data_IF_332011957607
#
_entry.id   IF_332011957607
#
_cell.length_a   1.000
_cell.length_b   1.000
_cell.length_c   1.000
_cell.angle_alpha   90.00
_cell.angle_beta   90.00
_cell.angle_gamma   90.00
#
_symmetry.space_group_name_H-M   'P 1'
#
loop_
_entity.id
_entity.type
_entity.pdbx_description
1 polymer ?
#
# COMPACT_ATOMS: atom_id res chain seq x y z
N UNK A 1 37.94 6.04 -29.41
CA UNK A 1 36.45 6.00 -29.56
C UNK A 1 36.44 4.89 -28.45
N UNK A 2 35.87 4.67 -27.17
CA UNK A 2 35.66 3.82 -26.33
C UNK A 2 34.16 3.47 -26.10
N UNK A 3 33.85 2.32 -26.30
CA UNK A 3 32.45 2.00 -26.13
C UNK A 3 31.82 2.28 -25.15
N UNK A 4 30.72 3.19 -25.02
CA UNK A 4 29.83 3.46 -24.14
C UNK A 4 29.07 2.60 -23.41
N UNK A 5 30.02 2.16 -22.23
CA UNK A 5 29.04 1.04 -21.44
C UNK A 5 27.88 1.42 -21.02
N UNK A 6 26.84 1.26 -21.42
CA UNK A 6 25.63 1.59 -21.26
C UNK A 6 24.94 0.94 -19.54
N UNK A 7 25.35 1.34 -18.94
CA UNK A 7 24.94 1.02 -17.00
C UNK A 7 23.33 0.80 -17.41
N UNK A 8 23.03 -0.46 -17.70
CA UNK A 8 21.52 -0.15 -17.41
C UNK A 8 21.24 -0.17 -15.52
N UNK A 9 20.61 1.26 -15.44
CA UNK A 9 20.40 1.02 -13.76
C UNK A 9 19.12 0.07 -13.39
N UNK A 10 18.92 -0.86 -13.21
CA UNK A 10 18.08 -1.98 -12.75
C UNK A 10 17.48 -1.13 -11.68
N UNK A 11 16.23 -0.71 -12.19
CA UNK A 11 15.27 0.40 -11.12
C UNK A 11 15.03 -1.22 -10.36
N UNK A 12 15.33 -0.58 -9.29
CA UNK A 12 14.58 -2.16 -8.14
C UNK A 12 13.01 -2.00 -7.99
N UNK A 13 12.45 -0.77 -8.34
CA UNK A 13 11.32 -0.48 -7.71
C UNK A 13 10.08 -0.16 -8.88
N UNK A 14 10.76 -0.46 -9.73
CA UNK A 14 9.57 -0.18 -11.52
C UNK A 14 8.53 -0.88 -11.06
N UNK A 15 8.58 -2.00 -10.25
CA UNK A 15 7.34 -2.57 -10.00
C UNK A 15 6.67 -2.73 -8.85
N UNK A 16 6.97 -2.05 -7.84
CA UNK A 16 6.77 -1.94 -6.47
C UNK A 16 5.15 -1.21 -6.53
N UNK A 17 4.63 -0.24 -6.86
CA UNK A 17 2.91 -0.17 -7.39
C UNK A 17 2.43 -1.62 -7.54
N UNK A 18 2.89 -2.49 -7.87
CA UNK A 18 2.15 -3.63 -8.43
C UNK A 18 2.05 -4.49 -7.07
N UNK A 19 2.83 -4.51 -5.91
CA UNK A 19 3.10 -4.88 -4.80
C UNK A 19 2.47 -4.21 -3.67
N UNK A 20 2.52 -3.23 -3.92
CA UNK A 20 1.96 -1.79 -2.56
C UNK A 20 0.80 -1.10 -3.65
N UNK A 21 -0.60 -1.00 -2.68
CA UNK A 21 -0.96 0.16 -3.25
C UNK A 21 -0.94 1.53 -2.90
N UNK A 22 -0.95 1.66 -1.19
CA UNK A 22 -0.80 2.98 -0.77
C UNK A 22 0.38 2.68 0.63
N UNK A 23 0.95 3.58 0.95
CA UNK A 23 1.08 3.53 2.51
C UNK A 23 1.03 4.71 3.10
N UNK A 24 0.04 4.21 4.32
CA UNK A 24 -0.92 4.97 4.88
C UNK A 24 -0.14 5.38 6.25
N UNK A 25 0.16 6.54 6.79
CA UNK A 25 0.61 7.05 8.18
C UNK A 25 -0.69 7.33 8.90
N UNK A 26 -1.11 7.00 10.03
CA UNK A 26 -1.89 7.13 10.98
C UNK A 26 -2.04 7.80 12.31
N UNK A 27 -2.30 8.43 12.83
CA UNK A 27 -2.25 9.15 14.11
C UNK A 27 -3.20 9.10 15.06
N UNK A 28 -3.34 9.21 16.64
CA UNK A 28 -4.70 9.60 16.83
C UNK A 28 -4.49 10.77 16.98
N UNK A 29 -5.61 11.56 16.95
CA UNK A 29 -5.87 12.93 17.29
C UNK A 29 -6.75 12.67 18.65
N UNK A 30 -6.59 13.58 19.43
CA UNK A 30 -7.11 13.46 21.09
C UNK A 30 -8.53 14.17 20.55
N UNK A 31 -8.98 14.76 19.38
CA UNK A 31 -10.62 14.77 19.57
C UNK A 31 -10.93 14.20 18.28
N UNK A 32 -10.59 13.88 17.33
CA UNK A 32 -10.95 13.30 16.51
C UNK A 32 -11.38 11.73 16.32
N UNK A 33 -9.89 11.22 17.30
CA UNK A 33 -9.47 9.85 17.46
C UNK A 33 -8.75 9.81 16.41
N UNK A 34 -8.39 7.95 15.82
CA UNK A 34 -7.56 7.48 14.99
C UNK A 34 -7.92 8.93 13.54
N UNK A 35 -7.26 8.90 12.94
CA UNK A 35 -6.87 9.72 11.88
C UNK A 35 -5.75 9.60 10.82
N UNK A 36 -6.13 9.37 9.53
CA UNK A 36 -5.29 9.46 8.53
C UNK A 36 -4.24 11.01 8.37
N UNK A 37 -3.10 11.02 8.21
CA UNK A 37 -2.07 11.94 8.41
C UNK A 37 -1.87 11.81 6.81
N UNK A 38 -1.13 11.22 6.48
CA UNK A 38 -0.24 10.79 5.35
C UNK A 38 -0.67 9.89 4.48
N UNK A 39 -1.11 9.71 3.50
CA UNK A 39 -1.10 8.64 2.34
C UNK A 39 0.40 9.07 1.00
N UNK A 40 0.55 7.98 1.14
CA UNK A 40 2.07 8.06 -0.19
C UNK A 40 1.25 6.87 -1.31
N UNK A 41 1.60 6.62 -2.88
CA UNK A 41 2.01 8.27 -3.37
C UNK A 41 0.85 9.03 -2.88
N UNK A 42 0.70 10.13 -3.13
CA UNK A 42 -0.01 11.39 -2.86
C UNK A 42 -1.42 11.43 -4.02
N UNK A 43 -1.10 10.82 -5.18
CA UNK A 43 -2.31 10.32 -5.99
C UNK A 43 -2.77 9.21 -6.03
N UNK A 44 -2.69 8.57 -4.81
CA UNK A 44 -3.25 7.47 -4.24
C UNK A 44 -5.00 7.98 -3.76
N UNK A 45 -6.01 6.97 -4.46
CA UNK A 45 -7.15 7.41 -4.30
C UNK A 45 -7.92 6.14 -3.41
N UNK A 46 -7.50 6.85 -2.00
CA UNK A 46 -8.50 5.69 -1.02
C UNK A 46 -9.93 6.39 -0.83
N UNK A 47 -10.99 5.24 -0.54
CA UNK A 47 -11.95 5.47 -0.72
C UNK A 47 -12.59 6.62 1.01
N UNK A 48 -13.67 7.07 1.02
CA UNK A 48 -13.82 7.46 2.57
C UNK A 48 -13.77 6.37 3.32
N UNK A 49 -14.42 5.07 3.28
CA UNK A 49 -14.81 4.12 3.66
C UNK A 49 -13.70 3.38 3.45
N UNK A 50 -12.45 3.17 3.31
CA UNK A 50 -11.25 3.08 2.97
C UNK A 50 -10.30 3.14 4.10
N UNK A 51 -10.42 4.72 4.20
CA UNK A 51 -9.63 5.19 4.65
C UNK A 51 -10.38 5.17 6.64
N UNK A 52 -11.39 5.26 6.76
CA UNK A 52 -12.13 5.01 8.13
C UNK A 52 -11.45 3.44 8.38
N UNK A 53 -11.92 2.42 7.37
CA UNK A 53 -11.34 1.36 8.10
C UNK A 53 -9.88 1.17 8.09
N UNK A 54 -8.80 1.84 7.47
CA UNK A 54 -7.52 1.98 7.35
C UNK A 54 -7.24 2.12 9.08
N UNK A 55 -8.01 3.70 9.43
CA UNK A 55 -7.18 4.53 10.42
C UNK A 55 -7.92 3.63 11.99
N UNK A 56 -9.17 3.00 11.99
CA UNK A 56 -9.93 1.59 12.62
C UNK A 56 -9.46 0.56 12.98
N UNK A 57 -8.89 0.13 12.04
CA UNK A 57 -7.90 -1.06 11.84
C UNK A 57 -6.13 -0.57 12.40
N UNK A 58 -5.52 0.65 12.75
CA UNK A 58 -4.53 0.48 12.83
C UNK A 58 -4.16 0.66 14.20
N UNK A 59 -5.31 0.57 15.21
CA UNK A 59 -5.14 0.68 16.67
C UNK A 59 -5.65 -0.60 16.87
N UNK A 60 -4.99 -1.70 17.10
CA UNK A 60 -6.09 -2.72 17.29
C UNK A 60 -6.29 -2.57 19.00
N UNK A 61 -7.98 -2.76 19.55
CA UNK A 61 -8.58 -2.32 20.04
C UNK A 61 -7.80 -3.12 21.58
N UNK A 62 -7.00 -2.63 22.23
CA UNK A 62 -5.96 -2.51 23.54
C UNK A 62 -6.87 -3.44 24.44
N UNK A 63 -6.70 -4.86 24.41
CA UNK A 63 -6.84 -5.57 25.99
C UNK A 63 -5.19 -6.63 25.96
N UNK A 64 -4.31 -6.44 25.05
CA UNK A 64 -3.17 -7.59 25.30
C UNK A 64 -1.75 -6.78 25.90
N UNK A 65 -1.69 -5.40 26.34
CA UNK A 65 -0.70 -5.11 27.39
C UNK A 65 0.44 -4.58 26.37
N UNK A 66 0.33 -4.80 25.22
CA UNK A 66 1.48 -4.89 24.52
C UNK A 66 2.31 -3.56 24.43
N UNK A 67 3.39 -3.48 24.99
CA UNK A 67 4.11 -1.91 25.07
C UNK A 67 5.19 -1.93 24.05
N UNK A 68 5.51 -0.59 23.60
CA UNK A 68 6.40 -0.46 22.03
C UNK A 68 6.31 -0.66 20.73
N UNK A 69 6.79 -0.52 19.76
CA UNK A 69 6.44 -0.86 18.32
C UNK A 69 5.66 -2.71 18.45
N UNK A 70 4.74 -2.39 17.76
CA UNK A 70 3.93 -3.50 17.44
C UNK A 70 3.77 -3.41 15.97
N UNK A 71 3.63 -4.46 15.60
CA UNK A 71 3.24 -5.27 14.04
C UNK A 71 2.26 -5.77 13.88
N UNK A 72 1.49 -6.03 12.67
CA UNK A 72 -0.05 -6.75 13.13
C UNK A 72 -0.47 -5.92 11.13
N UNK A 73 -1.25 -7.24 10.82
CA UNK A 73 -1.90 -7.36 9.80
C UNK A 73 -3.48 -7.27 9.83
N UNK A 74 -3.68 -6.52 8.81
CA UNK A 74 -5.25 -6.88 9.02
C UNK A 74 -5.96 -7.07 7.22
N UNK A 75 -7.25 -7.72 7.04
CA UNK A 75 -7.66 -7.29 5.89
C UNK A 75 -9.32 -7.14 5.61
N UNK A 76 -8.50 -5.85 4.66
CA UNK A 76 -10.53 -5.03 4.73
C UNK A 76 -10.56 -5.47 3.44
N UNK A 77 -11.94 -4.70 2.79
CA UNK A 77 -12.99 -5.77 1.89
C UNK A 77 -12.39 -4.28 0.91
N UNK A 78 -11.59 -4.31 -0.06
CA UNK A 78 -11.95 -3.14 -1.37
C UNK A 78 -13.00 -2.54 -1.64
N UNK A 79 -12.98 -1.44 -1.83
CA UNK A 79 -14.11 -0.59 -2.47
C UNK A 79 -14.38 -0.79 -3.63
N UNK A 80 -15.52 -1.25 -4.62
CA UNK A 80 -15.27 -1.13 -6.14
C UNK A 80 -14.70 -0.09 -6.36
N UNK A 81 -15.03 0.96 -6.00
CA UNK A 81 -14.48 2.34 -7.00
C UNK A 81 -12.98 2.63 -7.13
N UNK A 82 -12.62 1.62 -6.05
CA UNK A 82 -11.09 1.67 -5.54
C UNK A 82 -10.27 0.02 -6.74
N UNK A 83 -11.06 -0.42 -6.73
CA UNK A 83 -10.95 -2.25 -7.27
C UNK A 83 -11.07 -1.60 -8.85
N UNK A 84 -11.99 -0.83 -9.34
CA UNK A 84 -11.85 -0.43 -10.70
C UNK A 84 -10.59 0.73 -11.28
N UNK A 85 -10.11 1.56 -10.10
CA UNK A 85 -9.17 2.37 -10.65
C UNK A 85 -7.59 1.76 -10.76
N UNK A 86 -8.07 0.49 -9.87
CA UNK A 86 -6.56 -0.37 -9.67
C UNK A 86 -6.54 -1.50 -11.02
N UNK A 87 -7.65 -1.85 -11.80
CA UNK A 87 -7.66 -3.36 -12.52
C UNK A 87 -6.98 -1.95 -13.53
N UNK A 88 -7.88 -0.45 -13.77
CA UNK A 88 -7.35 0.09 -15.41
C UNK A 88 -5.72 0.15 -15.16
N UNK A 89 -4.95 0.31 -14.01
CA UNK A 89 -3.93 0.76 -13.82
C UNK A 89 -2.67 -0.67 -13.90
N UNK A 90 -3.35 -1.53 -13.40
CA UNK A 90 -2.68 -2.78 -13.75
C UNK A 90 -2.48 -3.45 -15.02
N UNK A 91 -1.46 -2.88 -16.24
CA UNK A 91 -0.51 -3.95 -16.90
C UNK A 91 -1.26 -4.88 -17.20
N UNK A 92 -1.65 -5.49 -18.26
CA UNK A 92 -2.46 -7.61 -18.24
C UNK A 92 -0.99 -8.21 -18.38
N UNK A 93 0.03 -7.86 -18.49
CA UNK A 93 1.06 -8.67 -19.18
C UNK A 93 2.36 -9.15 -17.91
N UNK A 94 1.70 -8.66 -16.84
CA UNK A 94 2.72 -9.45 -15.58
C UNK A 94 2.99 -10.91 -15.48
N UNK A 95 1.71 -11.17 -15.71
CA UNK A 95 1.51 -12.39 -15.29
C UNK A 95 2.01 -13.58 -15.93
N UNK A 96 3.04 -12.67 -17.19
CA UNK A 96 3.01 -13.41 -18.48
C UNK A 96 4.38 -13.27 -18.30
N UNK A 97 5.31 -12.30 -17.91
CA UNK A 97 6.66 -12.47 -17.45
C UNK A 97 7.57 -12.65 -16.63
N UNK A 98 6.38 -12.94 -15.48
CA UNK A 98 6.97 -13.35 -14.01
C UNK A 98 5.85 -14.46 -13.36
N UNK A 99 5.68 -15.42 -13.69
CA UNK A 99 4.79 -16.32 -13.03
C UNK A 99 5.09 -16.43 -12.19
N UNK A 100 3.32 -16.32 -10.78
CA UNK A 100 3.46 -16.27 -9.71
C UNK A 100 3.86 -17.93 -8.98
N UNK A 101 5.26 -18.10 -8.85
CA UNK A 101 5.95 -19.47 -8.54
C UNK A 101 5.69 -19.63 -7.10
N UNK A 102 4.26 -19.77 -6.80
CA UNK A 102 4.30 -20.66 -5.78
C UNK A 102 4.60 -22.56 -5.68
N UNK A 103 5.82 -23.00 -5.40
CA UNK A 103 5.62 -24.01 -5.41
C UNK A 103 6.01 -24.35 -4.14
#
# INVERSE_FOLDING_TARGET
MSPMEQKSEVLHWKNFSQWAYAICVVTFDLELGQAMELVYPSHCELSERERANICYLAFPDSNSGLMGNVQFHFRIRMCPETRQNLIQKSSSNFNEKYPVSLK
#
